data_IF_109014145912
#
_entry.id   IF_109014145912
#
_cell.length_a   1.000
_cell.length_b   1.000
_cell.length_c   1.000
_cell.angle_alpha   90.00
_cell.angle_beta   90.00
_cell.angle_gamma   90.00
#
_symmetry.space_group_name_H-M   'P 1'
#
loop_
_entity.id
_entity.type
_entity.pdbx_description
1 polymer ?
#
# COMPACT_ATOMS: atom_id res chain seq x y z
N UNK A 1 25.88 49.38 -24.16
CA UNK A 1 25.88 48.02 -23.39
C UNK A 1 25.94 47.97 -22.08
N UNK A 2 25.27 48.75 -21.23
CA UNK A 2 25.33 48.55 -19.78
C UNK A 2 24.77 47.22 -18.95
N UNK A 3 25.92 46.27 -18.79
CA UNK A 3 25.44 45.41 -18.10
C UNK A 3 24.82 45.33 -16.17
N UNK A 4 23.96 45.67 -16.69
CA UNK A 4 23.02 45.55 -14.90
C UNK A 4 23.37 44.23 -14.79
N UNK A 5 24.32 43.75 -13.72
CA UNK A 5 24.49 42.73 -12.85
C UNK A 5 23.14 42.58 -11.78
N UNK A 6 22.47 41.65 -11.49
CA UNK A 6 21.75 41.28 -10.70
C UNK A 6 22.17 41.38 -9.17
N UNK A 7 21.95 42.28 -8.16
CA UNK A 7 22.05 42.30 -6.83
C UNK A 7 22.41 40.50 -6.55
N UNK A 8 22.92 39.87 -5.67
CA UNK A 8 22.50 39.17 -5.12
C UNK A 8 21.70 39.71 -3.62
N UNK A 9 20.45 38.81 -3.39
CA UNK A 9 19.66 39.61 -2.02
C UNK A 9 20.33 39.32 -0.82
N UNK A 10 20.96 40.89 -0.53
CA UNK A 10 21.57 40.63 0.49
C UNK A 10 20.90 39.90 2.00
N UNK A 11 22.15 39.68 2.59
CA UNK A 11 21.47 39.47 4.44
C UNK A 11 20.36 40.21 4.88
N UNK A 12 20.37 41.99 4.68
CA UNK A 12 19.71 42.41 5.12
C UNK A 12 18.05 42.82 4.52
N UNK A 13 18.04 42.24 2.95
CA UNK A 13 16.99 42.02 1.97
C UNK A 13 15.73 40.97 2.86
N UNK A 14 16.71 39.58 3.36
CA UNK A 14 16.25 38.76 4.09
C UNK A 14 15.71 38.87 5.76
N UNK A 15 16.45 39.51 5.95
CA UNK A 15 16.07 40.22 7.18
C UNK A 15 15.03 41.02 7.43
N UNK A 16 15.17 42.02 6.55
CA UNK A 16 13.63 42.94 5.99
C UNK A 16 12.21 41.64 5.83
N UNK A 17 12.58 41.20 5.41
CA UNK A 17 11.65 40.15 4.32
C UNK A 17 11.06 39.45 6.04
N UNK A 18 11.79 38.88 6.63
CA UNK A 18 11.58 38.47 7.71
C UNK A 18 11.15 39.15 9.25
N UNK A 19 11.24 40.28 8.73
CA UNK A 19 10.69 41.15 10.40
C UNK A 19 9.16 41.45 9.40
N UNK A 20 9.21 41.95 8.42
CA UNK A 20 7.40 41.84 7.50
C UNK A 20 6.69 40.45 7.74
N UNK A 21 7.25 39.34 7.48
CA UNK A 21 6.50 38.43 8.00
C UNK A 21 5.91 38.42 9.19
N UNK A 22 7.24 37.99 9.92
CA UNK A 22 6.57 38.12 11.62
C UNK A 22 5.46 39.28 12.06
N UNK A 23 5.82 40.32 11.18
CA UNK A 23 4.61 41.48 11.56
C UNK A 23 2.97 41.29 10.75
N UNK A 24 3.15 40.97 10.04
CA UNK A 24 2.16 40.44 9.62
C UNK A 24 1.19 38.74 9.66
N UNK A 25 2.15 38.05 10.32
CA UNK A 25 1.57 36.88 11.85
C UNK A 25 1.18 37.21 13.20
N UNK A 26 1.76 38.26 13.60
CA UNK A 26 1.51 39.24 14.52
C UNK A 26 0.10 39.90 14.65
N UNK A 27 -0.33 40.80 13.60
CA UNK A 27 -1.54 40.91 13.39
C UNK A 27 -2.30 40.03 13.38
N UNK A 28 -2.52 39.37 12.23
CA UNK A 28 -3.26 37.82 11.86
C UNK A 28 -3.44 37.37 13.18
N UNK A 29 -2.61 37.02 14.06
CA UNK A 29 -2.78 36.65 15.82
C UNK A 29 -3.99 37.62 16.42
N UNK A 30 -3.60 38.70 16.36
CA UNK A 30 -4.42 39.90 17.05
C UNK A 30 -5.66 39.74 16.54
N UNK A 31 -5.81 40.00 14.95
CA UNK A 31 -7.33 40.00 14.54
C UNK A 31 -8.10 39.11 14.67
N UNK A 32 -7.27 37.42 14.75
CA UNK A 32 -8.39 36.02 15.10
C UNK A 32 -8.70 36.05 16.31
N UNK A 33 -7.66 37.28 17.77
CA UNK A 33 -8.19 37.28 18.95
C UNK A 33 -9.28 38.13 19.25
N UNK A 34 -9.53 38.95 18.53
CA UNK A 34 -10.51 39.88 18.60
C UNK A 34 -11.69 39.44 17.99
N UNK A 35 -11.60 38.67 16.47
CA UNK A 35 -12.79 38.09 16.31
C UNK A 35 -13.02 36.76 17.13
N UNK A 36 -12.21 36.17 17.76
CA UNK A 36 -12.70 35.28 19.39
C UNK A 36 -13.34 35.91 20.35
N UNK A 37 -13.06 36.73 20.49
CA UNK A 37 -13.64 37.72 21.40
C UNK A 37 -15.10 38.09 21.30
N UNK A 38 -14.99 38.99 20.45
CA UNK A 38 -16.51 39.37 19.33
C UNK A 38 -17.69 37.97 19.91
N UNK A 39 -17.25 37.11 18.88
CA UNK A 39 -18.24 35.47 18.88
C UNK A 39 -18.17 35.05 20.13
N UNK A 40 -17.59 35.31 21.39
CA UNK A 40 -18.16 35.05 22.62
C UNK A 40 -18.73 36.18 23.39
N UNK A 41 -18.64 36.85 22.92
CA UNK A 41 -19.87 38.36 23.53
C UNK A 41 -21.39 38.32 22.18
N UNK A 42 -21.00 37.87 21.82
CA UNK A 42 -22.20 37.83 20.66
C UNK A 42 -23.35 36.26 21.21
N UNK A 43 -22.34 35.24 21.60
CA UNK A 43 -23.10 34.03 22.15
C UNK A 43 -23.37 34.06 23.57
N UNK A 44 -22.55 35.02 23.99
CA UNK A 44 -23.26 35.39 25.23
C UNK A 44 -24.77 36.11 25.58
N UNK A 45 -24.69 37.16 24.47
CA UNK A 45 -26.13 37.63 24.15
C UNK A 45 -26.85 36.68 23.77
N UNK A 46 -27.13 36.10 22.42
CA UNK A 46 -27.85 35.33 22.41
C UNK A 46 -28.15 34.11 23.76
N UNK A 47 -27.47 33.59 24.29
CA UNK A 47 -27.87 33.31 25.44
C UNK A 47 -29.15 33.51 26.03
N UNK A 48 -28.37 35.13 26.70
CA UNK A 48 -29.38 35.98 27.48
C UNK A 48 -30.31 36.12 26.58
N UNK A 49 -30.75 36.11 25.57
CA UNK A 49 -32.08 36.28 24.41
C UNK A 49 -32.67 35.32 24.75
N UNK A 50 -32.05 33.79 24.88
CA UNK A 50 -32.69 32.31 24.87
C UNK A 50 -33.41 32.62 26.24
N UNK A 51 -32.71 32.83 27.45
CA UNK A 51 -33.19 32.90 28.51
C UNK A 51 -34.00 33.73 28.68
N UNK A 52 -34.11 35.15 27.85
CA UNK A 52 -35.12 36.35 28.20
C UNK A 52 -36.52 35.69 27.37
N UNK A 53 -36.78 34.91 26.20
CA UNK A 53 -37.69 34.40 25.77
C UNK A 53 -38.46 33.47 26.45
N UNK A 54 -36.99 32.67 27.29
CA UNK A 54 -38.20 31.46 28.13
C UNK A 54 -38.86 32.44 29.44
N UNK A 55 -38.43 33.39 29.73
CA UNK A 55 -39.04 34.27 30.91
C UNK A 55 -40.17 35.29 30.74
N UNK A 56 -40.45 35.29 28.94
CA UNK A 56 -41.29 36.60 28.40
C UNK A 56 -42.47 35.48 28.08
N UNK A 57 -43.02 34.20 28.70
CA UNK A 57 -43.85 33.40 28.15
C UNK A 57 -45.17 34.52 28.54
N UNK A 58 -45.96 34.97 28.08
CA UNK A 58 -46.87 35.91 29.21
C UNK A 58 -47.86 34.69 29.66
N UNK A 59 -48.23 35.44 31.24
CA UNK A 59 -49.41 34.76 31.75
C UNK A 59 -50.54 34.40 31.27
N UNK A 60 -51.01 33.85 30.48
CA UNK A 60 -51.93 33.63 29.79
C UNK A 60 -52.75 32.04 31.12
N UNK A 61 -53.84 32.34 31.66
CA UNK A 61 -55.24 31.50 32.18
C UNK A 61 -55.05 30.65 31.58
N UNK A 62 -55.08 29.52 32.37
CA UNK A 62 -55.08 27.78 32.23
C UNK A 62 -55.71 27.46 31.07
N UNK A 63 -54.94 26.33 30.28
CA UNK A 63 -55.53 25.40 29.42
C UNK A 63 -54.86 24.03 30.44
N UNK A 64 -55.73 23.57 30.59
CA UNK A 64 -55.69 21.98 31.22
C UNK A 64 -55.07 21.17 30.40
N UNK A 65 -53.96 20.79 29.24
CA UNK A 65 -53.63 19.79 28.46
C UNK A 65 -52.41 19.53 28.39
N UNK A 66 -51.06 19.82 28.97
CA UNK A 66 -49.90 19.06 28.39
C UNK A 66 -49.97 18.00 28.62
N UNK A 67 -50.23 17.18 27.25
CA UNK A 67 -50.92 15.61 27.50
C UNK A 67 -50.14 14.89 28.23
N UNK A 68 -50.32 14.39 29.53
CA UNK A 68 -49.32 13.81 30.12
C UNK A 68 -48.44 12.29 30.16
N UNK A 69 -49.37 11.99 29.04
CA UNK A 69 -49.00 11.15 28.08
C UNK A 69 -48.08 10.95 27.24
N UNK A 70 -48.12 11.92 26.46
CA UNK A 70 -46.71 12.81 25.81
C UNK A 70 -45.39 13.33 26.39
N UNK A 71 -45.58 13.59 27.97
CA UNK A 71 -44.27 13.89 28.73
C UNK A 71 -43.78 12.78 29.68
N UNK A 72 -44.96 11.83 29.37
CA UNK A 72 -44.69 10.11 29.70
C UNK A 72 -43.59 9.24 28.71
N UNK A 73 -44.23 9.64 27.48
CA UNK A 73 -43.52 9.10 26.26
C UNK A 73 -41.71 9.78 26.41
N UNK A 74 -41.88 10.91 26.33
CA UNK A 74 -40.46 11.86 26.11
C UNK A 74 -39.40 11.26 26.68
N UNK A 75 -40.39 11.48 28.40
CA UNK A 75 -39.48 10.99 29.56
C UNK A 75 -38.82 9.36 28.90
N UNK A 76 -39.74 8.89 28.83
CA UNK A 76 -39.10 6.85 28.12
C UNK A 76 -38.25 7.19 27.30
N UNK A 77 -38.63 8.17 26.20
CA UNK A 77 -37.25 7.79 24.95
C UNK A 77 -36.33 8.54 25.72
N UNK A 78 -36.32 9.77 26.58
CA UNK A 78 -34.72 10.10 27.19
C UNK A 78 -33.98 9.04 27.45
N UNK A 79 -34.80 8.45 28.78
CA UNK A 79 -34.13 7.09 29.18
C UNK A 79 -33.32 6.64 28.43
N UNK A 80 -33.78 5.82 27.27
CA UNK A 80 -33.76 5.12 26.06
C UNK A 80 -32.55 5.57 25.47
N UNK A 81 -32.14 6.85 25.45
CA UNK A 81 -31.03 7.76 24.47
C UNK A 81 -30.17 7.76 25.29
N UNK A 82 -30.36 7.81 26.68
CA UNK A 82 -29.39 8.10 27.81
C UNK A 82 -29.03 6.70 27.72
N UNK A 83 -29.48 5.20 27.73
CA UNK A 83 -28.72 4.17 28.00
C UNK A 83 -27.83 4.12 26.45
N UNK A 84 -28.60 4.37 25.00
CA UNK A 84 -27.84 4.20 24.26
C UNK A 84 -26.64 4.75 24.07
N UNK A 85 -26.74 5.97 24.83
CA UNK A 85 -25.04 6.82 24.88
C UNK A 85 -24.34 6.31 25.73
N UNK A 86 -24.76 5.77 26.63
CA UNK A 86 -23.90 4.73 27.92
C UNK A 86 -23.21 3.54 27.03
N UNK A 87 -23.79 2.79 26.51
CA UNK A 87 -23.94 1.91 25.37
C UNK A 87 -22.55 2.14 24.42
N UNK A 88 -22.78 2.85 23.60
CA UNK A 88 -21.93 3.64 22.42
C UNK A 88 -20.53 4.46 23.66
N UNK A 89 -20.34 4.95 24.62
CA UNK A 89 -19.52 5.31 25.44
C UNK A 89 -18.68 4.07 26.03
N UNK A 90 -19.05 3.40 26.23
CA UNK A 90 -18.52 2.19 26.48
C UNK A 90 -17.89 1.04 25.19
N UNK A 91 -18.61 0.92 24.23
CA UNK A 91 -17.76 0.33 22.96
C UNK A 91 -17.27 1.24 22.57
N UNK A 92 -16.76 2.81 22.29
CA UNK A 92 -16.04 3.23 22.01
C UNK A 92 -14.93 3.41 23.00
N UNK A 93 -14.63 2.98 24.31
CA UNK A 93 -14.05 3.13 25.53
C UNK A 93 -13.38 0.96 24.93
N UNK A 94 -14.09 0.59 24.66
CA UNK A 94 -13.87 -1.12 24.13
C UNK A 94 -12.73 -0.86 23.01
N UNK A 95 -13.19 -0.42 22.28
CA UNK A 95 -12.80 -0.09 20.99
C UNK A 95 -11.36 0.81 20.80
N UNK A 96 -11.30 1.43 21.25
CA UNK A 96 -10.57 2.47 21.85
C UNK A 96 -8.83 1.59 22.19
N UNK A 97 -9.48 0.99 23.65
CA UNK A 97 -8.15 0.04 24.49
C UNK A 97 -7.70 -1.25 23.25
N UNK A 98 -8.92 -1.82 22.35
CA UNK A 98 -7.94 -2.71 21.77
C UNK A 98 -7.21 -1.97 20.65
N UNK A 99 -7.68 -0.96 20.37
CA UNK A 99 -6.69 -0.21 19.36
C UNK A 99 -5.53 -0.11 19.54
N UNK A 100 -5.22 0.52 20.81
CA UNK A 100 -4.02 0.87 21.54
C UNK A 100 -2.75 -0.78 22.17
N UNK A 101 -3.76 -1.96 22.15
CA UNK A 101 -3.06 -3.20 22.69
C UNK A 101 -2.72 -3.36 20.56
N UNK A 102 -3.54 -3.25 19.68
CA UNK A 102 -3.29 -3.92 18.79
C UNK A 102 -1.71 -2.98 18.52
N UNK A 103 -1.73 -1.63 18.40
CA UNK A 103 -0.62 -0.64 17.98
C UNK A 103 0.46 -0.48 19.15
N UNK A 104 0.39 -1.38 20.10
CA UNK A 104 1.59 -1.73 20.52
C UNK A 104 2.08 -2.98 20.42
N UNK A 105 1.54 -3.87 19.92
CA UNK A 105 1.90 -4.91 19.74
C UNK A 105 2.72 -4.84 18.25
N UNK A 106 2.02 -3.97 17.42
CA UNK A 106 2.62 -3.61 16.24
C UNK A 106 3.95 -3.28 16.10
N UNK A 107 4.18 -2.17 17.19
CA UNK A 107 5.28 -1.29 17.68
C UNK A 107 6.27 -2.40 18.10
N UNK A 108 6.02 -3.68 18.93
CA UNK A 108 7.11 -4.72 19.14
C UNK A 108 7.08 -5.45 17.87
N UNK A 109 6.56 -5.55 17.33
CA UNK A 109 6.68 -6.93 15.74
C UNK A 109 7.98 -5.51 14.84
N UNK A 110 7.65 -4.13 14.77
CA UNK A 110 8.48 -3.67 14.30
C UNK A 110 10.06 -3.44 14.48
N UNK A 111 10.09 -3.53 15.75
CA UNK A 111 11.72 -3.22 16.77
C UNK A 111 12.12 -5.11 16.41
N UNK A 112 11.24 -5.97 16.65
CA UNK A 112 11.70 -7.09 16.10
C UNK A 112 12.45 -7.35 14.58
N UNK A 113 11.63 -6.60 14.12
CA UNK A 113 11.34 -6.79 12.33
C UNK A 113 13.36 -6.46 12.05
N UNK A 114 13.38 -4.78 12.74
CA UNK A 114 14.38 -4.15 12.37
C UNK A 114 15.37 -4.94 13.16
N UNK A 115 15.44 -5.63 14.11
CA UNK A 115 16.79 -5.95 14.77
C UNK A 115 16.90 -7.30 14.27
N UNK A 116 15.97 -7.81 13.26
CA UNK A 116 16.48 -9.27 12.60
C UNK A 116 17.04 -8.95 11.19
N UNK A 117 16.89 -7.67 10.69
CA UNK A 117 17.72 -6.85 9.44
C UNK A 117 18.82 -6.80 9.79
N UNK A 118 19.13 -5.59 11.10
CA UNK A 118 20.70 -5.86 11.65
C UNK A 118 21.31 -7.18 11.22
N UNK A 119 20.71 -8.10 11.89
CA UNK A 119 21.65 -9.58 11.78
C UNK A 119 22.47 -10.18 10.78
N UNK A 120 20.66 -10.11 9.73
CA UNK A 120 21.01 -10.24 8.47
C UNK A 120 21.78 -9.80 7.93
N UNK A 121 21.93 -8.21 8.11
CA UNK A 121 23.22 -7.48 7.18
C UNK A 121 24.75 -7.90 8.11
N UNK A 122 24.52 -7.73 9.23
CA UNK A 122 26.11 -8.43 9.96
C UNK A 122 26.51 -10.03 9.49
N UNK A 123 25.28 -10.74 9.30
CA UNK A 123 25.64 -12.21 8.23
C UNK A 123 26.11 -11.61 7.16
N UNK A 124 25.22 -11.08 6.05
CA UNK A 124 26.11 -11.13 5.09
C UNK A 124 27.34 -10.41 4.53
N UNK A 125 27.57 -9.07 5.88
CA UNK A 125 28.95 -8.72 5.93
C UNK A 125 30.26 -9.89 5.80
N UNK A 126 29.62 -10.39 7.18
CA UNK A 126 31.21 -11.50 7.37
C UNK A 126 31.09 -12.70 6.31
N UNK A 127 29.66 -13.55 5.96
CA UNK A 127 29.71 -14.27 4.68
C UNK A 127 30.84 -13.80 3.86
N UNK A 128 30.67 -12.80 2.88
CA UNK A 128 31.10 -11.52 1.82
C UNK A 128 32.69 -11.51 2.66
N UNK A 129 33.23 -11.95 3.60
CA UNK A 129 34.55 -11.38 4.00
C UNK A 129 35.07 -12.74 3.91
N UNK A 130 34.03 -13.64 4.39
CA UNK A 130 34.53 -15.06 4.42
C UNK A 130 35.15 -15.65 2.67
N UNK A 131 34.31 -15.78 1.87
CA UNK A 131 33.98 -15.77 0.88
C UNK A 131 35.61 -15.00 0.17
N UNK A 132 35.95 -13.98 0.40
CA UNK A 132 36.75 -13.29 -0.06
C UNK A 132 38.21 -13.47 0.29
N UNK A 133 38.35 -14.32 1.79
CA UNK A 133 39.35 -15.53 2.19
C UNK A 133 39.21 -16.79 1.78
N UNK A 134 38.53 -17.08 1.47
CA UNK A 134 38.02 -18.33 0.58
C UNK A 134 38.58 -18.15 -0.72
N UNK A 135 38.46 -17.50 -1.33
CA UNK A 135 39.07 -17.02 -2.60
C UNK A 135 40.64 -16.73 -2.67
N UNK A 136 41.36 -15.69 -1.54
CA UNK A 136 42.80 -15.74 -1.40
C UNK A 136 43.41 -16.83 -1.31
N UNK A 137 42.87 -18.00 -0.42
CA UNK A 137 43.30 -19.25 0.05
C UNK A 137 43.20 -20.13 -1.23
N UNK A 138 42.20 -20.19 -2.19
CA UNK A 138 42.07 -20.82 -3.65
C UNK A 138 43.02 -20.43 -4.72
N UNK A 139 43.40 -19.39 -4.82
CA UNK A 139 44.70 -18.59 -5.35
C UNK A 139 46.04 -19.47 -4.76
N UNK A 140 46.07 -19.08 -3.61
CA UNK A 140 47.62 -19.62 -2.85
C UNK A 140 47.72 -21.13 -3.01
N UNK A 141 46.84 -22.09 -3.03
CA UNK A 141 46.69 -23.47 -3.29
C UNK A 141 47.47 -23.65 -4.78
N UNK A 142 46.37 -22.86 -5.73
CA UNK A 142 46.65 -22.87 -6.84
C UNK A 142 48.55 -22.56 -7.25
N UNK A 143 48.17 -21.47 -6.92
CA UNK A 143 50.24 -21.00 -7.01
C UNK A 143 51.43 -22.51 -6.57
N UNK A 144 50.97 -22.46 -5.16
CA UNK A 144 51.62 -23.76 -4.58
C UNK A 144 51.92 -25.00 -5.53
N UNK A 145 50.65 -25.46 -5.81
CA UNK A 145 50.40 -26.63 -7.20
C UNK A 145 51.39 -26.42 -8.23
N UNK A 146 51.38 -25.30 -8.82
CA UNK A 146 51.72 -24.75 -10.25
C UNK A 146 53.73 -24.33 -9.66
N UNK A 147 54.20 -24.47 -8.32
CA UNK A 147 55.19 -24.11 -8.04
C UNK A 147 56.06 -25.62 -8.10
N UNK A 148 54.92 -26.38 -7.35
CA UNK A 148 55.61 -28.04 -7.58
C UNK A 148 55.79 -28.50 -8.54
N UNK A 149 55.10 -28.22 -9.54
CA UNK A 149 54.66 -28.68 -11.22
C UNK A 149 56.01 -28.41 -11.85
N UNK A 150 56.58 -26.81 -11.65
CA UNK A 150 57.95 -26.22 -12.12
C UNK A 150 59.19 -26.76 -11.29
N UNK A 151 59.34 -27.02 -10.19
CA UNK A 151 60.11 -27.52 -9.35
C UNK A 151 60.93 -29.26 -9.60
N UNK A 152 59.69 -29.97 -10.47
CA UNK A 152 59.82 -31.14 -10.63
C UNK A 152 61.09 -32.04 -11.28
N UNK A 153 61.65 -32.69 -10.84
CA UNK A 153 63.39 -32.63 -11.70
C UNK A 153 62.60 -33.98 -13.23
N UNK A 154 62.84 -33.70 -14.29
CA UNK A 154 62.62 -34.03 -15.40
C UNK A 154 64.01 -35.29 -15.37
N UNK A 155 63.85 -36.58 -14.91
CA UNK A 155 64.68 -37.33 -14.56
C UNK A 155 64.28 -38.69 -15.65
N UNK A 156 65.03 -38.87 -17.04
CA UNK A 156 64.52 -40.19 -17.32
C UNK A 156 65.14 -41.52 -16.75
N UNK A 157 64.29 -42.28 -17.04
CA UNK A 157 64.94 -43.95 -16.95
C UNK A 157 62.94 -44.74 -16.93
N UNK A 158 63.06 -44.68 -17.94
CA UNK A 158 63.24 -46.64 -18.53
C UNK A 158 62.93 -47.61 -17.17
N UNK A 159 61.49 -48.31 -17.78
CA UNK A 159 61.95 -50.21 -17.69
C UNK A 159 61.36 -50.71 -16.50
N UNK A 160 60.33 -51.49 -16.14
CA UNK A 160 60.31 -52.46 -15.62
C UNK A 160 60.42 -53.04 -13.92
N UNK A 161 59.68 -53.61 -13.32
CA UNK A 161 59.09 -54.60 -13.13
C UNK A 161 57.97 -54.97 -12.09
N UNK A 162 57.75 -55.92 -11.99
CA UNK A 162 56.30 -56.63 -11.54
C UNK A 162 56.67 -57.84 -10.54
N UNK A 163 55.52 -57.60 -9.41
CA UNK A 163 55.85 -59.16 -8.56
C UNK A 163 55.88 -58.49 -7.26
N UNK A 164 55.49 -58.48 -6.36
CA UNK A 164 54.35 -59.25 -5.08
C UNK A 164 54.25 -59.16 -3.91
N UNK A 165 52.93 -59.49 -3.36
CA UNK A 165 53.12 -60.07 -1.88
C UNK A 165 52.82 -59.19 -0.75
N UNK A 166 52.42 -59.17 0.35
CA UNK A 166 51.97 -60.05 0.88
C UNK A 166 50.75 -59.51 2.11
N UNK A 167 50.42 -60.21 3.27
CA UNK A 167 49.23 -60.08 3.68
C UNK A 167 48.14 -59.14 4.89
N UNK A 168 47.13 -58.82 5.34
CA UNK A 168 46.83 -60.06 6.60
C UNK A 168 45.20 -59.18 7.06
N UNK A 169 44.46 -60.55 7.02
CA UNK A 169 42.95 -60.35 7.79
C UNK A 169 41.70 -59.42 7.47
N UNK A 170 40.85 -59.75 7.26
CA UNK A 170 39.98 -60.44 7.40
C UNK A 170 38.99 -60.51 8.60
N UNK A 171 37.38 -60.46 7.89
CA UNK A 171 36.25 -60.04 8.16
C UNK A 171 35.14 -59.46 7.50
N UNK A 172 34.05 -60.34 6.87
CA UNK A 172 33.57 -61.66 7.26
C UNK A 172 31.82 -61.53 6.84
N UNK A 173 31.69 -61.52 5.79
CA UNK A 173 29.84 -62.25 5.64
C UNK A 173 29.80 -63.09 4.65
N UNK A 174 29.93 -64.26 4.64
CA UNK A 174 28.67 -65.11 3.62
C UNK A 174 27.72 -65.01 3.31
N UNK A 175 26.62 -65.27 2.12
CA UNK A 175 26.59 -66.15 0.68
C UNK A 175 25.53 -65.65 0.58
N UNK A 176 25.22 -66.13 -0.67
CA UNK A 176 25.31 -66.91 -1.77
C UNK A 176 24.92 -66.49 -3.36
N UNK A 177 24.90 -67.30 -4.05
CA UNK A 177 25.57 -67.11 -5.78
C UNK A 177 23.89 -67.87 -6.31
N UNK A 178 23.33 -67.29 -7.33
CA UNK A 178 23.95 -67.62 -8.45
C UNK A 178 23.17 -66.29 -9.76
N UNK A 179 23.97 -65.61 -11.12
CA UNK A 179 24.05 -66.08 -12.27
C UNK A 179 22.93 -65.92 -12.97
N UNK A 180 23.01 -64.78 -14.13
CA UNK A 180 23.13 -64.97 -15.31
C UNK A 180 23.65 -63.56 -15.84
N UNK A 181 24.02 -63.66 -17.17
CA UNK A 181 25.12 -62.47 -18.03
C UNK A 181 24.09 -61.75 -19.02
N UNK A 182 24.30 -60.40 -19.01
CA UNK A 182 24.95 -59.72 -20.29
C UNK A 182 24.83 -58.13 -19.84
N UNK A 183 25.84 -57.21 -20.17
CA UNK A 183 25.86 -55.84 -20.10
C UNK A 183 25.71 -55.52 -22.16
N UNK A 184 25.30 -54.12 -21.98
CA UNK A 184 25.76 -53.00 -21.10
C UNK A 184 24.45 -52.00 -21.75
N UNK A 185 24.16 -50.83 -20.80
CA UNK A 185 23.99 -49.27 -21.21
C UNK A 185 23.74 -48.58 -19.83
N UNK A 186 24.53 -47.71 -19.32
CA UNK A 186 24.34 -47.00 -18.50
C UNK A 186 22.78 -46.06 -18.12
N UNK A 187 23.08 -45.98 -16.53
CA UNK A 187 22.36 -45.37 -15.82
C UNK A 187 23.45 -45.21 -14.04
N UNK A 188 23.49 -43.58 -14.22
CA UNK A 188 24.14 -42.92 -13.46
C UNK A 188 22.98 -41.89 -12.34
N UNK A 189 22.85 -42.60 -11.53
CA UNK A 189 21.49 -41.80 -10.77
C UNK A 189 22.00 -40.02 -10.32
N UNK A 190 21.93 -39.56 -11.10
CA UNK A 190 21.96 -37.96 -10.63
C UNK A 190 21.18 -37.25 -9.64
N UNK A 191 21.59 -37.67 -8.77
CA UNK A 191 20.62 -37.06 -7.03
C UNK A 191 20.24 -35.84 -7.76
N UNK A 192 18.88 -35.79 -7.75
CA UNK A 192 18.06 -34.55 -8.16
C UNK A 192 18.04 -33.87 -6.86
N UNK A 193 19.01 -33.38 -5.99
CA UNK A 193 19.18 -32.83 -4.67
C UNK A 193 18.69 -30.89 -5.34
N UNK A 194 17.47 -30.92 -5.42
CA UNK A 194 17.24 -29.23 -5.55
C UNK A 194 16.08 -29.15 -6.44
N UNK A 195 15.72 -29.87 -6.87
CA UNK A 195 13.75 -29.77 -8.19
C UNK A 195 12.54 -29.27 -7.13
N UNK A 196 12.81 -30.25 -6.10
CA UNK A 196 11.47 -30.75 -4.87
C UNK A 196 11.49 -29.43 -4.05
N UNK A 197 12.36 -29.20 -3.33
CA UNK A 197 12.24 -28.04 -2.89
C UNK A 197 12.30 -26.62 -3.35
N UNK A 198 12.41 -26.67 -4.53
CA UNK A 198 11.71 -25.54 -4.77
C UNK A 198 10.42 -25.45 -5.68
N UNK A 199 10.04 -26.51 -5.88
CA UNK A 199 8.38 -26.88 -6.53
C UNK A 199 7.73 -26.82 -5.16
N UNK A 200 8.02 -27.16 -3.96
CA UNK A 200 7.48 -27.12 -2.62
C UNK A 200 7.44 -25.53 -1.83
N UNK A 201 8.70 -24.60 -2.11
CA UNK A 201 8.28 -23.67 -1.58
C UNK A 201 7.97 -22.52 -2.85
N UNK A 202 7.87 -23.06 -4.13
CA UNK A 202 6.79 -22.17 -5.14
C UNK A 202 5.28 -22.20 -4.02
N UNK A 203 4.95 -24.08 -4.00
CA UNK A 203 3.62 -24.46 -3.96
C UNK A 203 2.74 -23.45 -2.60
N UNK A 204 4.12 -23.44 -1.25
CA UNK A 204 3.82 -22.69 -0.16
C UNK A 204 3.78 -21.19 -0.51
N UNK A 205 4.16 -20.47 -1.16
CA UNK A 205 4.29 -19.33 -1.43
C UNK A 205 2.98 -18.39 -2.37
N UNK A 206 2.50 -19.63 -3.09
CA UNK A 206 0.80 -19.35 -3.93
C UNK A 206 0.03 -19.77 -2.67
N UNK A 207 -0.02 -20.53 -2.25
CA UNK A 207 -0.40 -21.01 -0.89
C UNK A 207 -0.82 -19.54 -0.08
N UNK A 208 0.40 -18.78 0.50
CA UNK A 208 0.53 -18.42 0.80
C UNK A 208 -0.12 -16.69 0.61
N UNK A 209 -0.18 -16.72 -0.62
CA UNK A 209 -0.50 -15.45 -1.63
C UNK A 209 -2.00 -15.64 -1.65
N UNK A 210 -2.76 -17.41 -1.58
CA UNK A 210 -3.86 -17.21 -1.75
C UNK A 210 -4.73 -17.23 -0.61
N UNK A 211 -4.06 -17.29 0.76
CA UNK A 211 -4.83 -17.03 2.06
C UNK A 211 -4.98 -15.45 2.31
N UNK A 212 -3.60 -14.74 1.95
CA UNK A 212 -3.65 -13.22 1.77
C UNK A 212 -4.27 -12.52 0.68
N UNK A 213 -5.06 -13.29 -0.51
CA UNK A 213 -6.51 -12.58 -1.35
C UNK A 213 -7.28 -12.53 -0.43
N UNK A 214 -7.75 -13.94 0.12
CA UNK A 214 -8.60 -14.62 0.98
C UNK A 214 -8.99 -13.12 1.91
N UNK A 215 -7.91 -13.33 2.77
CA UNK A 215 -7.88 -12.16 3.51
C UNK A 215 -8.46 -10.59 3.57
N UNK A 216 -8.03 -10.09 2.26
CA UNK A 216 -7.88 -8.96 1.39
C UNK A 216 -9.34 -9.22 1.12
N UNK A 217 -9.80 -9.88 0.32
CA UNK A 217 -11.40 -9.85 -0.14
C UNK A 217 -12.44 -9.97 1.23
N UNK A 218 -11.98 -10.59 2.00
CA UNK A 218 -12.62 -10.46 3.54
C UNK A 218 -12.77 -8.86 3.79
N UNK A 219 -11.75 -8.62 4.13
CA UNK A 219 -11.62 -7.21 4.39
C UNK A 219 -12.25 -6.01 3.68
N UNK A 220 -12.24 -5.82 2.42
CA UNK A 220 -12.55 -5.17 1.89
C UNK A 220 -13.95 -4.99 0.61
N UNK A 221 -14.49 -6.72 0.76
CA UNK A 221 -15.83 -6.31 0.61
C UNK A 221 -16.69 -5.87 2.16
N UNK A 222 -16.12 -5.13 2.83
CA UNK A 222 -16.99 -4.41 4.07
C UNK A 222 -16.99 -3.29 3.62
N UNK A 223 -17.87 -2.23 3.67
CA UNK A 223 -17.76 -1.03 4.04
C UNK A 223 -16.44 -0.29 4.57
N UNK A 224 -15.53 -0.29 4.27
CA UNK A 224 -14.27 0.02 5.09
C UNK A 224 -14.01 1.74 5.47
N UNK A 225 -15.35 2.77 4.83
CA UNK A 225 -15.43 3.93 4.23
C UNK A 225 -14.49 4.84 3.83
N UNK A 226 -14.44 5.99 4.24
CA UNK A 226 -13.21 7.00 3.90
C UNK A 226 -12.12 7.41 4.67
N UNK A 227 -10.96 7.74 4.55
CA UNK A 227 -9.71 8.62 5.48
C UNK A 227 -9.67 9.91 4.33
N UNK A 228 -9.54 11.10 4.99
CA UNK A 228 -9.15 12.26 4.60
C UNK A 228 -9.72 12.10 3.08
N UNK A 229 -11.04 12.01 3.11
CA UNK A 229 -11.67 11.59 1.38
C UNK A 229 -11.11 10.73 0.66
N UNK A 230 -10.36 9.59 1.18
CA UNK A 230 -9.96 8.80 0.20
C UNK A 230 -10.40 7.02 0.08
N UNK A 231 -10.82 6.69 -0.59
CA UNK A 231 -11.74 5.38 -0.21
C UNK A 231 -10.70 4.07 0.62
N UNK A 232 -10.60 3.57 1.45
CA UNK A 232 -9.63 2.86 1.91
C UNK A 232 -9.80 1.80 1.18
N UNK A 233 -10.64 1.28 0.80
CA UNK A 233 -10.69 -0.11 0.44
C UNK A 233 -10.23 -0.30 -1.60
N UNK A 234 -10.31 0.80 -2.02
CA UNK A 234 -9.90 1.18 -2.96
C UNK A 234 -7.72 1.40 -3.09
N UNK A 235 -7.29 1.94 -1.87
CA UNK A 235 -6.16 1.86 -1.57
C UNK A 235 -5.61 1.17 -0.96
N UNK A 236 -6.18 0.10 -0.04
CA UNK A 236 -5.66 -1.08 0.51
C UNK A 236 -5.92 -2.04 -0.67
N UNK A 237 -6.60 -2.25 -1.66
CA UNK A 237 -6.44 -3.22 -3.08
C UNK A 237 -5.31 -2.85 -3.62
N UNK A 238 -5.20 -1.43 -3.95
CA UNK A 238 -4.08 -1.56 -4.69
C UNK A 238 -2.42 -1.06 -4.22
N UNK A 239 -2.43 -1.27 -3.03
CA UNK A 239 -1.44 -1.66 -1.82
C UNK A 239 -0.88 -3.09 -2.17
N UNK A 240 -1.76 -3.78 -2.06
CA UNK A 240 -1.47 -5.16 -1.69
C UNK A 240 -1.52 -5.99 -3.28
N UNK A 241 -1.85 -5.21 -4.50
CA UNK A 241 -2.00 -5.41 -5.92
C UNK A 241 0.08 -4.90 -6.18
N UNK A 242 0.46 -4.02 -5.87
CA UNK A 242 1.62 -3.44 -6.10
C UNK A 242 2.49 -4.36 -5.05
N UNK A 243 2.38 -4.86 -3.76
CA UNK A 243 2.93 -5.76 -3.10
C UNK A 243 3.12 -6.94 -3.72
N UNK A 244 2.40 -7.45 -4.06
CA UNK A 244 2.31 -8.81 -4.62
C UNK A 244 2.77 -8.83 -6.04
N UNK A 245 3.45 -7.58 -6.32
CA UNK A 245 4.06 -7.50 -8.05
C UNK A 245 2.66 -8.06 -9.07
N UNK A 246 1.37 -8.26 -8.83
CA UNK A 246 0.52 -8.58 -9.73
C UNK A 246 0.48 -7.75 -10.87
N UNK A 247 0.66 -6.83 -10.90
CA UNK A 247 0.52 -6.21 -12.58
C UNK A 247 2.03 -6.71 -13.51
N UNK A 248 2.70 -6.86 -13.17
CA UNK A 248 4.35 -8.08 -13.77
C UNK A 248 3.39 -9.19 -13.83
N UNK A 249 2.63 -9.85 -13.66
CA UNK A 249 2.77 -11.32 -13.30
C UNK A 249 1.97 -11.59 -14.40
N UNK A 250 2.42 -13.05 -14.88
CA UNK A 250 1.94 -13.50 -16.61
C UNK A 250 0.64 -14.28 -16.32
N UNK A 251 0.67 -15.09 -14.76
CA UNK A 251 -0.61 -15.48 -14.62
C UNK A 251 -0.99 -14.83 -13.14
N UNK A 252 -2.34 -14.92 -12.65
CA UNK A 252 -2.62 -14.39 -11.35
C UNK A 252 -4.18 -14.66 -11.22
N UNK A 253 -4.50 -15.15 -10.31
CA UNK A 253 -6.45 -15.42 -10.14
C UNK A 253 -6.82 -14.21 -9.57
N UNK A 254 -5.56 -13.34 -8.27
CA UNK A 254 -5.79 -11.99 -7.35
C UNK A 254 -7.19 -11.09 -8.64
N UNK A 255 -6.80 -10.89 -9.63
CA UNK A 255 -7.47 -9.92 -10.32
C UNK A 255 -9.55 -10.55 -10.53
N UNK A 256 -9.26 -11.66 -11.00
CA UNK A 256 -10.62 -12.29 -11.31
C UNK A 256 -11.36 -12.55 -10.13
N UNK A 257 -10.89 -12.73 -8.93
CA UNK A 257 -11.43 -12.78 -7.67
C UNK A 257 -11.97 -11.24 -7.21
N UNK A 258 -11.18 -10.02 -7.37
CA UNK A 258 -11.34 -9.10 -7.31
C UNK A 258 -12.74 -8.48 -7.99
N UNK A 259 -12.97 -8.91 -9.21
CA UNK A 259 -13.64 -8.49 -10.26
C UNK A 259 -15.19 -9.19 -9.58
N UNK A 260 -14.92 -10.78 -9.20
CA UNK A 260 -16.06 -10.94 -8.57
C UNK A 260 -16.66 -10.57 -7.70
N UNK A 261 -15.66 -9.87 -6.86
CA UNK A 261 -16.13 -9.72 -5.59
C UNK A 261 -16.62 -8.23 -5.43
N UNK A 262 -16.21 -7.20 -6.38
CA UNK A 262 -17.14 -5.80 -6.76
C UNK A 262 -18.41 -6.37 -7.70
N UNK A 263 -18.35 -7.17 -8.55
CA UNK A 263 -19.69 -7.73 -8.82
C UNK A 263 -20.37 -8.19 -8.21
N UNK A 264 -20.15 -8.57 -7.34
CA UNK A 264 -21.16 -9.36 -6.42
C UNK A 264 -21.65 -7.95 -5.39
N UNK A 265 -20.80 -6.60 -5.42
CA UNK A 265 -21.19 -5.69 -4.82
C UNK A 265 -22.89 -4.89 -5.46
N UNK A 266 -22.59 -5.54 -6.78
CA UNK A 266 -23.92 -4.61 -7.92
C UNK A 266 -25.44 -5.62 -7.73
N UNK A 267 -25.62 -6.44 -6.71
CA UNK A 267 -26.47 -7.12 -6.26
C UNK A 267 -27.74 -6.11 -5.33
N UNK A 268 -27.06 -5.23 -4.53
CA UNK A 268 -28.26 -3.99 -3.92
C UNK A 268 -27.98 -2.53 -4.91
N UNK A 269 -28.82 -2.85 -6.02
CA UNK A 269 -29.30 -1.59 -7.12
C UNK A 269 -29.81 -0.45 -6.45
N UNK A 270 -30.64 -0.65 -5.75
CA UNK A 270 -31.50 0.36 -5.15
C UNK A 270 -30.95 1.21 -4.21
N UNK A 271 -29.90 0.38 -3.57
CA UNK A 271 -29.11 1.61 -2.23
C UNK A 271 -27.85 2.74 -2.93
N UNK A 272 -28.39 3.66 -3.86
CA UNK A 272 -27.47 4.73 -4.20
C UNK A 272 -26.41 5.01 -3.32
N UNK A 273 -26.18 5.14 -1.53
CA UNK A 273 -25.30 5.46 -0.87
C UNK A 273 -24.43 3.96 -1.00
N UNK A 274 -24.82 2.71 -1.31
CA UNK A 274 -24.08 1.73 -1.58
C UNK A 274 -23.37 1.74 -2.71
N UNK A 275 -24.11 2.38 -3.77
CA UNK A 275 -23.51 2.62 -5.13
C UNK A 275 -22.59 3.32 -5.59
N UNK A 276 -22.77 5.05 -4.65
CA UNK A 276 -21.75 5.83 -5.07
C UNK A 276 -20.61 5.52 -3.60
N UNK A 277 -20.53 4.46 -2.89
CA UNK A 277 -18.92 3.88 -2.18
C UNK A 277 -18.46 3.25 -3.37
N UNK A 278 -19.31 1.97 -3.54
CA UNK A 278 -18.24 1.47 -4.92
C UNK A 278 -18.46 1.90 -6.41
N UNK A 279 -19.02 3.44 -6.60
CA UNK A 279 -18.42 4.40 -7.69
C UNK A 279 -17.02 4.79 -7.18
N UNK A 280 -16.93 5.48 -5.76
CA UNK A 280 -15.89 6.18 -5.18
C UNK A 280 -14.87 5.12 -5.21
N UNK A 281 -14.93 3.85 -4.71
CA UNK A 281 -13.68 2.67 -4.73
C UNK A 281 -13.10 2.69 -6.06
N UNK A 282 -13.90 1.86 -7.15
CA UNK A 282 -13.73 1.07 -8.91
C UNK A 282 -13.00 2.45 -9.27
N UNK A 283 -13.31 4.02 -9.55
CA UNK A 283 -12.96 5.14 -10.02
C UNK A 283 -11.59 5.49 -9.08
N UNK A 284 -11.36 5.27 -8.17
CA UNK A 284 -9.86 5.68 -7.15
C UNK A 284 -9.29 4.71 -8.02
N UNK A 285 -9.47 3.09 -7.88
CA UNK A 285 -8.87 2.11 -7.99
C UNK A 285 -8.18 2.02 -9.47
N UNK A 286 -9.23 2.59 -10.36
CA UNK A 286 -9.37 2.86 -12.02
C UNK A 286 -8.07 3.59 -12.05
N UNK A 287 -8.04 4.99 -11.34
CA UNK A 287 -6.96 6.31 -11.33
C UNK A 287 -5.65 5.97 -10.96
N UNK A 288 -5.44 4.77 -9.37
CA UNK A 288 -4.45 4.42 -8.98
C UNK A 288 -3.35 3.51 -10.40
N UNK A 289 -4.59 2.47 -11.02
CA UNK A 289 -3.91 1.58 -12.05
C UNK A 289 -3.27 2.63 -13.12
N UNK A 290 -4.26 3.87 -13.84
CA UNK A 290 -3.83 4.76 -14.77
C UNK A 290 -2.84 4.87 -14.62
N UNK A 291 -2.39 5.69 -13.65
CA UNK A 291 -1.18 6.27 -13.28
C UNK A 291 0.21 4.90 -12.90
N UNK A 292 0.00 4.37 -12.85
CA UNK A 292 1.34 2.95 -12.39
C UNK A 292 1.63 2.08 -13.82
N UNK A 293 0.13 1.74 -14.25
CA UNK A 293 0.76 0.77 -16.04
C UNK A 293 0.94 2.17 -16.94
N UNK A 294 2.01 1.80 -17.04
CA UNK A 294 2.18 2.09 -18.68
C UNK A 294 1.80 1.74 -20.00
N UNK A 295 1.09 2.21 -20.44
CA UNK A 295 0.41 2.24 -21.75
C UNK A 295 1.07 2.44 -23.08
N UNK A 296 1.11 1.49 -23.31
CA UNK A 296 2.05 1.12 -25.09
C UNK A 296 1.71 1.79 -25.94
N UNK A 297 0.56 2.67 -26.25
CA UNK A 297 -0.41 2.79 -26.90
C UNK A 297 -0.99 4.27 -27.21
N UNK A 298 -0.99 5.16 -25.68
CA UNK A 298 -1.78 6.35 -25.89
C UNK A 298 -0.05 7.35 -26.16
N UNK A 299 -0.23 8.14 -27.32
CA UNK A 299 0.60 8.93 -27.17
C UNK A 299 0.95 9.90 -26.38
N UNK A 300 2.58 10.08 -26.11
CA UNK A 300 3.36 11.11 -25.23
C UNK A 300 2.91 12.02 -25.59
N UNK A 301 1.69 12.94 -25.41
CA UNK A 301 1.59 14.39 -25.09
C UNK A 301 2.43 14.58 -23.63
N UNK A 302 3.61 14.86 -23.70
CA UNK A 302 4.74 15.50 -22.79
C UNK A 302 5.37 14.29 -22.46
N UNK A 303 6.86 13.63 -23.10
CA UNK A 303 7.81 13.83 -22.70
C UNK A 303 8.86 13.62 -23.65
N UNK A 304 9.20 14.42 -24.97
CA UNK A 304 10.81 13.73 -25.36
C UNK A 304 11.97 13.85 -24.44
N UNK A 305 12.62 12.47 -24.65
CA UNK A 305 13.83 12.60 -24.02
C UNK A 305 14.79 13.78 -24.00
N UNK A 306 15.40 14.11 -23.20
CA UNK A 306 16.25 15.37 -23.33
C UNK A 306 17.22 14.87 -24.14
N UNK A 307 17.73 15.68 -24.74
CA UNK A 307 19.05 15.03 -25.71
C UNK A 307 20.21 15.35 -24.76
N UNK A 308 21.01 15.28 -24.80
CA UNK A 308 22.36 14.84 -24.26
C UNK A 308 22.78 15.85 -24.12
N UNK A 309 23.94 16.19 -22.93
CA UNK A 309 24.25 17.72 -22.65
C UNK A 309 25.49 18.10 -23.13
N UNK A 310 25.02 18.49 -24.10
CA UNK A 310 26.48 19.56 -25.13
C UNK A 310 27.21 20.72 -23.81
N UNK A 311 28.15 20.67 -24.34
CA UNK A 311 28.86 21.34 -22.01
C UNK A 311 28.72 22.96 -23.11
N UNK A 312 28.10 23.51 -23.69
CA UNK A 312 27.82 25.05 -23.87
C UNK A 312 26.58 25.42 -24.34
N UNK A 313 26.03 25.98 -23.08
CA UNK A 313 24.57 26.35 -23.33
C UNK A 313 23.97 26.43 -22.00
N UNK A 314 24.42 27.30 -21.02
CA UNK A 314 23.54 27.92 -19.95
C UNK A 314 23.15 29.19 -20.25
N UNK A 315 21.63 29.14 -19.92
CA UNK A 315 20.87 30.78 -19.76
C UNK A 315 20.41 31.06 -21.01
N UNK A 316 18.80 30.37 -21.09
CA UNK A 316 17.56 31.05 -20.99
C UNK A 316 16.68 30.39 -21.70
N UNK A 317 15.86 29.31 -20.41
CA UNK A 317 14.28 29.29 -20.53
C UNK A 317 13.47 29.28 -19.16
N UNK A 318 13.53 30.82 -18.80
CA UNK A 318 12.60 30.24 -17.92
C UNK A 318 11.12 30.44 -18.58
N UNK A 319 10.21 30.01 -17.50
CA UNK A 319 8.90 29.93 -17.38
C UNK A 319 8.18 28.68 -18.71
N UNK A 320 7.95 27.82 -18.17
CA UNK A 320 7.26 26.38 -18.41
C UNK A 320 6.80 25.73 -16.66
N UNK A 321 5.59 26.47 -16.59
CA UNK A 321 4.55 26.01 -15.31
C UNK A 321 4.60 24.45 -15.22
N UNK A 322 5.08 24.41 -13.85
CA UNK A 322 5.26 23.33 -12.85
C UNK A 322 3.38 23.06 -12.87
N UNK A 323 2.79 22.01 -13.42
CA UNK A 323 1.59 21.52 -12.53
C UNK A 323 1.84 21.29 -11.27
N UNK A 324 1.89 22.00 -10.44
CA UNK A 324 2.09 21.79 -8.89
C UNK A 324 0.47 22.10 -8.32
N UNK A 325 -0.01 20.35 -8.66
CA UNK A 325 -1.00 19.95 -8.03
C UNK A 325 -0.25 19.54 -6.54
N UNK A 326 -0.66 20.39 -5.42
CA UNK A 326 -0.38 19.88 -4.07
C UNK A 326 -1.20 19.11 -3.92
N UNK A 327 -0.53 17.88 -2.95
CA UNK A 327 -0.43 17.24 -2.23
C UNK A 327 -1.63 15.71 -2.92
N UNK A 328 -0.59 14.92 -3.83
CA UNK A 328 -0.75 13.52 -3.26
C UNK A 328 0.52 13.13 -3.23
N UNK A 329 1.33 13.12 -1.77
CA UNK A 329 2.21 12.24 -1.51
C UNK A 329 1.75 10.69 -1.52
N UNK A 330 0.97 9.86 -2.25
CA UNK A 330 0.95 8.77 -2.77
C UNK A 330 2.31 8.51 -3.61
N UNK A 331 3.64 7.77 -2.80
CA UNK A 331 4.94 8.20 -3.67
C UNK A 331 4.54 7.75 -5.11
N UNK A 332 4.82 7.90 -5.98
CA UNK A 332 4.97 8.14 -7.25
C UNK A 332 5.46 6.92 -7.78
N UNK A 333 4.65 5.94 -7.77
CA UNK A 333 4.95 4.61 -7.82
C UNK A 333 5.57 4.73 -9.29
N UNK A 334 6.96 4.00 -9.74
CA UNK A 334 7.15 3.38 -10.91
C UNK A 334 6.65 3.03 -12.05
N UNK A 335 6.68 3.51 -12.52
CA UNK A 335 5.73 2.78 -13.98
C UNK A 335 6.21 1.53 -14.17
N UNK A 336 5.28 0.67 -14.20
CA UNK A 336 5.34 -0.71 -14.24
C UNK A 336 5.09 -0.99 -15.63
N UNK A 337 5.24 -2.15 -16.37
CA UNK A 337 4.75 -2.88 -17.40
C UNK A 337 3.80 -3.91 -17.11
N UNK A 338 2.32 -3.71 -17.53
CA UNK A 338 1.38 -3.81 -16.96
C UNK A 338 1.47 -5.50 -18.26
N UNK A 339 1.37 -6.86 -17.61
CA UNK A 339 0.85 -7.66 -18.01
C UNK A 339 -0.48 -7.88 -18.28
N UNK A 340 -0.81 -9.21 -19.25
CA UNK A 340 -2.24 -8.81 -19.94
C UNK A 340 -3.40 -8.86 -19.06
N UNK A 341 -3.34 -10.01 -17.53
CA UNK A 341 -4.58 -9.73 -16.37
C UNK A 341 -4.78 -8.58 -16.15
N UNK A 342 -3.69 -7.53 -15.55
CA UNK A 342 -3.76 -6.47 -15.25
C UNK A 342 -4.50 -5.21 -16.14
N UNK A 343 -4.56 -5.52 -17.55
CA UNK A 343 -5.07 -4.73 -18.77
C UNK A 343 -6.22 -5.40 -19.06
N UNK A 344 -6.44 -6.24 -18.46
CA UNK A 344 -8.35 -6.65 -18.43
C UNK A 344 -8.82 -6.59 -17.13
N UNK A 345 -8.25 -6.46 -16.35
CA UNK A 345 -8.86 -5.76 -15.09
C UNK A 345 -8.99 -4.32 -14.79
N UNK A 346 -8.01 -3.65 -15.34
CA UNK A 346 -8.49 -2.35 -15.83
C UNK A 346 -9.11 -2.06 -16.82
N UNK A 347 -9.22 -2.65 -17.88
CA UNK A 347 -10.80 -2.50 -18.60
C UNK A 347 -12.37 -2.84 -17.70
N UNK A 348 -12.01 -3.87 -17.39
CA UNK A 348 -13.28 -4.07 -16.41
C UNK A 348 -13.60 -3.18 -14.92
N UNK A 349 -12.79 -2.75 -14.17
CA UNK A 349 -13.15 -1.60 -13.95
C UNK A 349 -13.43 -0.26 -14.62
N UNK A 350 -13.53 -0.17 -15.51
CA UNK A 350 -13.71 0.77 -16.53
C UNK A 350 -15.19 0.82 -16.94
N UNK A 351 -15.50 -0.40 -17.32
CA UNK A 351 -16.75 -0.91 -17.40
C UNK A 351 -17.77 -0.97 -16.20
N UNK A 352 -17.04 -0.93 -14.97
CA UNK A 352 -17.86 -1.23 -13.96
C UNK A 352 -18.39 0.41 -13.54
N UNK A 353 -17.08 1.36 -13.43
CA UNK A 353 -17.36 2.94 -12.89
C UNK A 353 -18.35 3.23 -14.13
N UNK A 354 -18.69 2.93 -15.44
CA UNK A 354 -19.40 3.29 -16.36
C UNK A 354 -20.88 2.80 -15.85
N UNK A 355 -20.94 1.50 -15.43
CA UNK A 355 -22.01 0.63 -15.28
C UNK A 355 -22.87 1.21 -13.52
N UNK A 356 -22.25 1.50 -12.82
CA UNK A 356 -22.43 1.82 -11.39
C UNK A 356 -22.85 3.64 -11.64
N UNK A 357 -22.10 4.05 -12.51
CA UNK A 357 -22.84 5.97 -12.78
C UNK A 357 -24.11 5.41 -13.79
N UNK A 358 -24.29 4.54 -14.67
CA UNK A 358 -25.69 4.70 -14.85
C UNK A 358 -26.93 4.06 -14.17
N UNK A 359 -26.83 3.13 -13.20
CA UNK A 359 -27.47 2.70 -12.12
C UNK A 359 -28.29 3.94 -11.71
N UNK A 360 -27.04 5.04 -10.54
CA UNK A 360 -27.04 5.91 -9.75
C UNK A 360 -28.25 6.96 -10.75
N UNK A 361 -27.68 7.29 -12.26
CA UNK A 361 -28.55 8.48 -12.80
C UNK A 361 -29.50 7.59 -12.70
N UNK A 362 -30.23 6.28 -13.11
CA UNK A 362 -31.44 6.15 -13.38
C UNK A 362 -32.26 6.06 -12.05
N UNK A 363 -31.24 5.71 -11.07
CA UNK A 363 -32.07 5.73 -10.18
C UNK A 363 -32.28 7.46 -9.46
N UNK A 364 -31.94 7.79 -9.51
CA UNK A 364 -31.93 9.78 -9.44
C UNK A 364 -32.99 9.79 -10.18
N UNK A 365 -33.14 9.91 -11.40
CA UNK A 365 -34.02 9.99 -12.34
C UNK A 365 -35.46 9.99 -11.90
N UNK A 366 -35.57 8.34 -11.86
CA UNK A 366 -36.39 7.72 -11.08
C UNK A 366 -37.34 8.38 -9.77
N UNK A 367 -36.17 9.50 -8.92
CA UNK A 367 -36.91 9.42 -7.84
C UNK A 367 -37.61 10.91 -7.92
N UNK A 368 -36.61 11.83 -8.93
CA UNK A 368 -36.80 12.84 -9.21
C UNK A 368 -37.86 13.21 -9.56
N UNK A 369 -38.48 12.52 -10.88
CA UNK A 369 -39.47 12.59 -11.48
C UNK A 369 -40.80 12.26 -10.77
N UNK A 370 -40.75 10.90 -9.78
CA UNK A 370 -41.55 10.85 -9.02
C UNK A 370 -42.01 12.06 -8.13
N UNK A 371 -40.85 12.97 -7.57
CA UNK A 371 -41.11 14.05 -6.45
C UNK A 371 -41.25 14.88 -7.38
N UNK A 372 -41.07 15.26 -8.85
CA UNK A 372 -41.64 15.83 -9.38
C UNK A 372 -43.59 16.45 -10.25
N UNK A 373 -43.45 14.58 -10.50
CA UNK A 373 -44.89 14.32 -10.10
C UNK A 373 -46.05 14.82 -9.25
N UNK A 374 -45.36 14.61 -7.96
CA UNK A 374 -46.06 14.68 -6.83
C UNK A 374 -46.26 16.34 -6.84
N UNK A 375 -45.36 17.30 -7.32
CA UNK A 375 -45.58 18.40 -6.85
C UNK A 375 -46.21 19.20 -7.99
N UNK A 376 -46.72 18.54 -9.17
CA UNK A 376 -47.70 19.02 -10.03
C UNK A 376 -48.96 18.71 -10.01
N UNK A 377 -48.90 17.90 -9.53
CA UNK A 377 -50.70 17.09 -9.37
C UNK A 377 -51.17 18.22 -7.96
N UNK A 378 -50.61 19.01 -6.75
CA UNK A 378 -51.14 19.74 -6.29
C UNK A 378 -50.59 21.00 -6.38
#
# INVERSE_FOLDING_TARGET
MGFEFPTSCSEADIEEAKTQENAKLQNALQDMQVQFQETKEMLIKERENAKKADEKVPIIQEVPAIDHEMMNKLTAENEKLKDLVSSLEKKIDETQRKYEETNKISEERLKQALDAESKIIQLKTDMQRLEEKLSDMETEDQILRQQVSLHSPVGKMSEHLAIASEPHLENGHHGTEEKKTSEPESATPVKKFGTESDNKLRKSQIERQHESVDSLIKCVSQDLGFSNGKPVAAVTIYKCLLHWKSFEAEKTSVFDRLIQMIGSAFENQDNNEHMAYWLSNTSTLLLLLQRSLRTTGAASLQQKPPPAPSLFGRMAQGFRSSFSSANVSVDVVRQVEAKYPALLFKQQLTAYVETIYGIIRDNLKKDLSSVLSSCIQD
#
